data_IF_283746273492
#
_entry.id   IF_283746273492
#
_cell.length_a   1.000
_cell.length_b   1.000
_cell.length_c   1.000
_cell.angle_alpha   90.00
_cell.angle_beta   90.00
_cell.angle_gamma   90.00
#
_symmetry.space_group_name_H-M   'P 1'
#
loop_
_entity.id
_entity.type
_entity.pdbx_description
1 polymer ?
#
# COMPACT_ATOMS: atom_id res chain seq x y z
N UNK A 1 -22.82 -5.32 -19.92
CA UNK A 1 -21.49 -4.46 -19.59
C UNK A 1 -20.99 -4.64 -18.31
N UNK A 2 -19.65 -5.91 -18.54
CA UNK A 2 -18.94 -5.98 -17.57
C UNK A 2 -17.94 -4.96 -17.33
N UNK A 3 -18.28 -3.94 -16.04
CA UNK A 3 -17.21 -2.97 -15.85
C UNK A 3 -15.75 -3.76 -16.06
N UNK A 4 -14.62 -2.76 -15.87
CA UNK A 4 -13.20 -3.01 -15.86
C UNK A 4 -13.44 -3.55 -14.52
N UNK A 5 -12.38 -4.50 -13.73
CA UNK A 5 -11.93 -4.85 -13.12
C UNK A 5 -10.72 -3.91 -12.31
N UNK A 6 -11.30 -3.57 -11.10
CA UNK A 6 -10.13 -2.48 -10.48
C UNK A 6 -9.79 -3.07 -9.39
N UNK A 7 -8.63 -2.41 -9.19
CA UNK A 7 -7.56 -2.59 -7.64
C UNK A 7 -8.50 -2.59 -6.45
N UNK A 8 -8.77 -3.66 -5.71
CA UNK A 8 -9.53 -3.48 -4.53
C UNK A 8 -11.16 -4.40 -4.57
N UNK A 9 -11.23 -4.79 -6.09
CA UNK A 9 -12.91 -5.29 -6.45
C UNK A 9 -12.83 -6.67 -5.48
N UNK A 10 -13.58 -7.04 -4.47
CA UNK A 10 -13.63 -8.28 -4.43
C UNK A 10 -14.27 -9.37 -5.76
N UNK A 11 -13.47 -9.91 -6.44
CA UNK A 11 -13.81 -11.18 -7.38
C UNK A 11 -14.16 -12.50 -7.01
N UNK A 12 -14.95 -13.14 -7.82
CA UNK A 12 -14.73 -14.65 -7.60
C UNK A 12 -14.20 -15.17 -9.06
N UNK A 13 -13.39 -15.91 -9.00
CA UNK A 13 -12.90 -16.54 -10.88
C UNK A 13 -13.07 -18.01 -11.10
N UNK A 14 -13.95 -18.03 -11.84
CA UNK A 14 -14.04 -19.58 -12.20
C UNK A 14 -12.69 -20.30 -13.28
N UNK A 15 -12.15 -20.96 -13.35
CA UNK A 15 -10.71 -21.53 -13.92
C UNK A 15 -11.17 -23.16 -14.13
N UNK A 16 -10.82 -23.48 -15.21
CA UNK A 16 -10.35 -24.74 -15.58
C UNK A 16 -8.92 -25.69 -15.02
N UNK A 17 -8.81 -26.97 -14.64
CA UNK A 17 -7.52 -27.65 -14.25
C UNK A 17 -6.78 -26.75 -13.16
N UNK A 18 -5.48 -26.39 -13.25
CA UNK A 18 -4.56 -26.30 -12.27
C UNK A 18 -3.93 -24.68 -12.01
N UNK A 19 -3.90 -24.76 -10.74
CA UNK A 19 -2.91 -23.42 -10.04
C UNK A 19 -1.58 -23.72 -10.61
N UNK A 20 -0.59 -23.11 -11.60
CA UNK A 20 0.83 -22.77 -11.15
C UNK A 20 1.21 -22.21 -9.92
N UNK A 21 2.20 -23.21 -9.33
CA UNK A 21 2.81 -22.93 -8.08
C UNK A 21 4.15 -21.68 -8.70
N UNK A 22 3.80 -20.22 -9.20
CA UNK A 22 4.66 -19.63 -9.49
C UNK A 22 4.89 -18.39 -8.82
N UNK A 23 5.44 -17.32 -8.87
CA UNK A 23 5.48 -16.36 -7.67
C UNK A 23 5.38 -15.25 -9.12
N UNK A 24 3.86 -14.49 -9.54
CA UNK A 24 3.42 -14.75 -8.91
C UNK A 24 2.55 -16.24 -9.16
N UNK A 25 1.53 -16.53 -8.28
CA UNK A 25 0.71 -17.80 -9.30
C UNK A 25 0.14 -17.70 -9.93
N UNK A 26 -0.04 -18.17 -11.05
CA UNK A 26 -1.04 -18.17 -12.21
C UNK A 26 -1.93 -19.74 -12.23
N UNK A 27 -3.40 -19.13 -12.47
CA UNK A 27 -4.65 -19.84 -12.77
C UNK A 27 -4.19 -20.13 -13.91
N UNK A 28 -5.11 -21.24 -14.41
CA UNK A 28 -4.96 -22.20 -15.13
C UNK A 28 -5.89 -20.89 -16.44
N UNK A 29 -6.53 -21.61 -17.53
CA UNK A 29 -7.62 -21.25 -18.05
C UNK A 29 -9.44 -20.96 -17.26
N UNK A 30 -9.28 -19.64 -17.41
CA UNK A 30 -9.82 -18.54 -16.59
C UNK A 30 -11.60 -18.96 -17.30
N UNK A 31 -12.19 -19.27 -16.86
CA UNK A 31 -13.60 -19.67 -17.45
C UNK A 31 -14.79 -18.36 -17.06
N UNK A 32 -14.65 -17.71 -16.13
CA UNK A 32 -15.34 -16.80 -15.78
C UNK A 32 -14.81 -15.94 -14.82
N UNK A 33 -15.10 -14.66 -14.60
CA UNK A 33 -15.02 -13.83 -13.60
C UNK A 33 -16.45 -12.89 -12.84
N UNK A 34 -16.47 -13.08 -11.89
CA UNK A 34 -17.64 -12.35 -11.23
C UNK A 34 -17.25 -11.29 -10.14
N UNK A 35 -17.72 -10.06 -10.53
CA UNK A 35 -17.33 -8.46 -9.66
C UNK A 35 -18.21 -9.36 -8.50
N UNK A 36 -18.06 -9.69 -7.05
CA UNK A 36 -19.00 -9.64 -5.64
C UNK A 36 -19.14 -8.19 -5.33
N UNK A 37 -18.23 -7.82 -5.40
CA UNK A 37 -18.18 -6.27 -3.90
C UNK A 37 -17.29 -5.60 -5.12
N UNK A 38 -17.24 -3.91 -5.27
CA UNK A 38 -16.57 -3.17 -5.55
C UNK A 38 -15.65 -2.27 -4.74
N UNK A 39 -14.42 -2.06 -4.67
CA UNK A 39 -13.69 -1.11 -4.04
C UNK A 39 -13.25 -2.14 -2.61
N UNK A 40 -11.92 -1.17 -2.46
CA UNK A 40 -11.02 -2.05 -1.33
C UNK A 40 -12.16 -2.05 0.34
N UNK A 41 -12.12 -3.38 1.02
CA UNK A 41 -12.34 -3.44 1.95
C UNK A 41 -11.71 -1.91 2.56
N UNK A 42 -12.86 -1.87 3.65
CA UNK A 42 -12.34 -0.17 4.74
C UNK A 42 -11.01 0.41 5.00
N UNK A 43 -10.41 -1.40 5.65
CA UNK A 43 -9.50 -1.26 5.70
C UNK A 43 -8.31 -0.86 4.71
N UNK A 44 -8.20 -1.20 3.48
CA UNK A 44 -7.34 -1.11 2.35
C UNK A 44 -7.60 0.30 2.45
N UNK A 45 -9.18 0.94 2.11
CA UNK A 45 -9.08 2.20 1.84
C UNK A 45 -8.83 2.71 3.02
N UNK A 46 -9.08 2.70 4.17
CA UNK A 46 -8.38 3.58 5.23
C UNK A 46 -6.54 4.02 4.53
N UNK A 47 -5.73 2.67 4.35
CA UNK A 47 -4.57 2.89 4.32
C UNK A 47 -4.03 3.83 3.19
N UNK A 48 -4.98 3.65 2.03
CA UNK A 48 -4.75 4.29 0.81
C UNK A 48 -5.19 5.61 0.98
N UNK A 49 -5.96 6.17 2.08
CA UNK A 49 -6.58 7.35 2.27
C UNK A 49 -5.01 7.86 3.05
N UNK A 50 -4.48 7.48 3.67
CA UNK A 50 -3.52 7.77 4.78
C UNK A 50 -2.27 7.94 3.98
N UNK A 51 -1.59 7.22 2.96
CA UNK A 51 -0.80 7.39 1.98
C UNK A 51 -1.01 8.51 1.16
N UNK A 52 -2.42 8.40 0.93
CA UNK A 52 -2.65 9.91 -0.07
C UNK A 52 -2.59 11.00 0.83
N UNK A 53 -2.39 11.06 2.15
CA UNK A 53 -2.63 12.48 2.81
C UNK A 53 -1.07 12.61 3.20
N UNK A 54 -0.30 11.78 3.43
CA UNK A 54 0.85 11.55 3.54
C UNK A 54 1.89 12.27 2.01
N UNK A 55 1.23 11.72 0.98
CA UNK A 55 1.89 11.71 -0.12
C UNK A 55 1.71 13.53 -0.26
N UNK A 56 0.61 14.41 0.13
CA UNK A 56 0.26 15.40 -0.30
C UNK A 56 0.77 16.51 0.76
N UNK A 57 1.24 15.85 1.68
CA UNK A 57 1.79 17.05 2.93
C UNK A 57 3.36 16.52 2.23
N UNK A 58 4.07 18.15 2.74
CA UNK A 58 5.12 18.47 2.14
C UNK A 58 5.65 17.96 0.66
N UNK A 59 4.99 18.78 -0.51
CA UNK A 59 4.74 18.07 -1.34
C UNK A 59 6.03 18.00 -2.87
N UNK A 60 7.06 19.01 -1.89
CA UNK A 60 8.65 18.65 -2.48
C UNK A 60 9.29 17.66 -2.41
N UNK A 61 9.23 16.92 -1.78
CA UNK A 61 9.37 15.46 -1.46
C UNK A 61 9.28 14.54 -2.53
N UNK A 62 8.30 14.85 -3.04
CA UNK A 62 7.63 14.42 -4.45
C UNK A 62 8.21 14.76 -5.56
N UNK A 63 8.99 15.66 -6.26
CA UNK A 63 10.15 16.31 -7.03
C UNK A 63 10.56 15.01 -7.93
N UNK A 64 10.43 14.60 -8.99
CA UNK A 64 11.32 13.92 -9.68
C UNK A 64 11.05 12.36 -9.44
N UNK A 65 10.15 12.11 -8.37
CA UNK A 65 10.04 10.95 -8.29
C UNK A 65 9.42 10.37 -9.48
N UNK A 66 10.17 9.12 -9.79
CA UNK A 66 10.20 8.17 -10.65
C UNK A 66 9.28 6.91 -10.53
N UNK A 67 9.48 6.25 -8.60
CA UNK A 67 9.00 5.26 -8.49
C UNK A 67 8.86 5.04 -6.76
N UNK A 68 8.13 4.25 -6.48
CA UNK A 68 7.68 4.51 -5.34
C UNK A 68 8.11 2.83 -4.28
N UNK A 69 8.51 3.53 -3.07
CA UNK A 69 8.47 2.13 -2.35
C UNK A 69 7.75 2.12 -1.49
N UNK A 70 6.96 0.93 -0.97
CA UNK A 70 6.18 0.88 -0.15
C UNK A 70 6.26 -0.47 0.76
N UNK A 71 6.38 -0.15 2.06
CA UNK A 71 6.26 -1.23 2.87
C UNK A 71 4.73 -1.42 4.14
N UNK A 72 4.44 -2.37 3.88
CA UNK A 72 2.97 -2.76 5.10
C UNK A 72 2.92 -3.78 5.59
N UNK A 73 4.29 -4.00 5.84
CA UNK A 73 4.32 -5.71 5.95
C UNK A 73 4.47 -5.73 7.97
N UNK A 74 4.25 -4.22 8.62
CA UNK A 74 4.10 -4.10 9.75
C UNK A 74 2.52 -3.90 10.09
N UNK A 75 1.41 -4.14 9.43
CA UNK A 75 0.71 -3.95 9.51
C UNK A 75 -0.37 -5.67 9.78
N UNK A 76 -1.83 -5.63 9.69
CA UNK A 76 -2.36 -6.21 9.97
C UNK A 76 -3.11 -7.10 8.35
N UNK A 77 -2.91 -6.18 7.13
CA UNK A 77 -2.94 -6.51 6.04
C UNK A 77 -2.28 -8.32 5.56
N UNK A 78 -3.30 -9.07 4.91
CA UNK A 78 -2.74 -10.03 4.25
C UNK A 78 -1.87 -9.61 3.34
N UNK A 79 -0.87 -10.68 2.78
CA UNK A 79 -0.11 -10.30 1.53
C UNK A 79 -0.78 -9.84 0.36
N UNK A 80 -1.71 -10.16 -0.20
CA UNK A 80 -2.55 -10.26 -1.39
C UNK A 80 -3.42 -8.85 -0.72
N UNK A 81 -3.81 -8.27 0.35
CA UNK A 81 -4.42 -6.84 0.31
C UNK A 81 -2.91 -5.99 0.45
N UNK A 82 -1.54 -6.46 0.89
CA UNK A 82 -0.58 -5.53 0.60
C UNK A 82 -0.44 -5.54 -1.14
N UNK A 83 -0.33 -6.19 -1.32
CA UNK A 83 -0.13 -5.82 -3.09
C UNK A 83 -1.48 -5.24 -3.78
N UNK A 84 -2.59 -5.41 -3.15
CA UNK A 84 -3.99 -4.50 -3.88
C UNK A 84 -3.05 -2.93 -4.10
N UNK A 85 -3.36 -3.01 -2.57
CA UNK A 85 -2.88 -1.18 -2.30
C UNK A 85 -2.20 -1.05 -2.85
N UNK A 86 -0.65 -1.18 -2.96
CA UNK A 86 0.66 -1.23 -3.80
C UNK A 86 0.20 -0.89 -5.72
N UNK A 87 -0.50 -1.73 -6.04
CA UNK A 87 -1.24 -1.83 -7.30
C UNK A 87 -2.01 -0.45 -7.37
N UNK A 88 -2.71 -0.09 -6.41
CA UNK A 88 -3.97 1.13 -6.92
C UNK A 88 -2.87 2.34 -6.86
N UNK A 89 -2.12 2.57 -5.83
CA UNK A 89 -1.21 3.75 -5.13
C UNK A 89 -0.12 3.97 -7.06
N UNK A 90 0.13 2.79 -7.34
CA UNK A 90 1.19 2.46 -8.99
C UNK A 90 -0.17 3.68 -9.79
N UNK A 91 -1.36 3.16 -10.07
CA UNK A 91 -2.37 4.05 -10.75
C UNK A 91 -2.70 5.26 -10.61
N UNK A 92 -2.89 5.55 -8.75
CA UNK A 92 -3.11 6.93 -8.42
C UNK A 92 -1.78 7.84 -9.08
N UNK A 93 -1.02 7.24 -8.81
CA UNK A 93 0.52 7.68 -8.95
C UNK A 93 1.31 8.01 -10.13
N UNK A 94 0.45 6.71 -11.13
CA UNK A 94 1.03 6.59 -12.62
C UNK A 94 2.74 6.35 -12.63
N UNK A 95 3.31 5.64 -11.69
CA UNK A 95 4.81 5.27 -11.22
C UNK A 95 4.51 3.83 -10.76
N UNK A 96 5.53 3.03 -11.02
CA UNK A 96 5.92 2.12 -10.33
C UNK A 96 5.90 1.68 -8.68
N UNK A 97 5.21 0.64 -8.42
CA UNK A 97 4.99 0.42 -6.44
C UNK A 97 6.02 -0.87 -6.44
N UNK A 98 7.17 -0.45 -6.10
CA UNK A 98 8.25 -1.94 -5.54
C UNK A 98 7.81 -1.77 -4.00
N UNK A 99 7.24 -3.23 -3.47
CA UNK A 99 7.13 -3.80 -2.37
C UNK A 99 8.09 -4.25 -1.64
N UNK A 100 8.44 -3.87 -0.12
CA UNK A 100 9.21 -4.34 0.36
C UNK A 100 10.10 -3.17 1.51
N UNK A 101 10.58 -3.77 2.46
CA UNK A 101 11.36 -2.75 3.62
C UNK A 101 12.61 -2.09 2.56
N UNK A 102 12.92 -0.87 3.73
CA UNK A 102 13.84 0.00 3.18
C UNK A 102 15.63 -0.89 2.81
N UNK A 103 15.75 -1.88 4.15
CA UNK A 103 16.49 -2.68 3.97
C UNK A 103 16.90 -3.83 2.99
N UNK A 104 15.40 -4.08 2.48
CA UNK A 104 15.13 -4.87 1.41
C UNK A 104 15.36 -3.69 0.16
N UNK A 105 14.77 -2.84 -0.11
CA UNK A 105 15.30 -1.62 -1.45
C UNK A 105 16.63 -1.27 -1.47
N UNK A 106 17.63 -1.46 -0.21
CA UNK A 106 18.53 -0.76 -0.28
C UNK A 106 19.49 -2.02 -0.53
N UNK A 107 19.28 -3.31 -0.41
CA UNK A 107 20.25 -4.31 -0.88
C UNK A 107 19.76 -4.55 -2.15
N UNK A 108 18.38 -4.34 -2.81
CA UNK A 108 18.42 -4.33 -4.09
C UNK A 108 18.95 -3.32 -4.76
N UNK A 109 19.66 -2.16 -4.74
CA UNK A 109 20.22 -1.21 -5.02
C UNK A 109 19.21 0.08 -5.76
N UNK A 110 18.39 0.27 -4.70
CA UNK A 110 17.23 1.48 -5.24
C UNK A 110 17.35 2.44 -4.41
N UNK A 111 18.17 2.05 -2.85
CA UNK A 111 18.59 3.06 -1.99
C UNK A 111 20.16 3.05 -1.72
N UNK A 112 20.34 4.53 -2.06
CA UNK A 112 22.02 4.28 -1.97
C UNK A 112 22.17 4.47 -0.28
N UNK A 113 22.99 3.54 0.61
CA UNK A 113 23.22 3.27 1.94
C UNK A 113 24.14 4.41 2.44
N UNK A 114 24.80 4.59 1.84
CA UNK A 114 25.93 5.38 2.05
C UNK A 114 25.44 6.99 2.06
N UNK A 115 24.56 7.55 1.20
CA UNK A 115 24.44 8.30 0.74
C UNK A 115 23.53 9.15 1.95
N UNK A 116 22.60 7.73 2.13
CA UNK A 116 21.00 7.78 2.99
C UNK A 116 20.27 8.54 2.01
N UNK A 117 20.15 8.13 0.65
CA UNK A 117 18.97 8.81 -0.01
C UNK A 117 18.54 7.56 -1.15
N UNK A 118 17.45 8.44 -1.69
CA UNK A 118 16.62 7.54 -2.82
C UNK A 118 16.75 8.76 -3.59
N UNK A 119 17.09 8.67 -5.09
CA UNK A 119 18.20 10.05 -5.96
C UNK A 119 16.26 10.41 -6.72
N UNK A 120 15.87 8.98 -7.28
CA UNK A 120 14.42 9.16 -8.63
C UNK A 120 13.26 8.50 -7.61
N UNK A 121 13.55 8.11 -6.54
CA UNK A 121 12.74 7.10 -5.65
C UNK A 121 12.11 7.99 -4.33
N UNK A 122 10.79 7.41 -3.97
CA UNK A 122 10.47 7.63 -2.52
C UNK A 122 10.00 6.60 -1.95
N UNK A 123 10.27 6.34 -0.70
CA UNK A 123 9.57 5.29 0.59
C UNK A 123 8.66 5.80 1.02
N UNK A 124 7.79 4.97 1.39
CA UNK A 124 6.28 5.27 2.14
C UNK A 124 6.17 3.86 2.76
N UNK A 125 5.91 3.78 4.28
CA UNK A 125 5.43 2.96 4.66
C UNK A 125 4.46 3.22 6.48
N UNK A 126 3.97 2.19 6.58
CA UNK A 126 2.98 2.13 7.54
C UNK A 126 3.45 1.03 8.34
N UNK A 127 3.19 1.41 10.00
CA UNK A 127 3.59 0.20 11.35
C UNK A 127 2.67 0.59 12.11
N UNK A 128 1.45 -0.94 12.53
CA UNK A 128 0.58 -0.65 13.01
C UNK A 128 1.30 -0.72 14.96
N UNK A 129 0.89 -0.13 15.61
CA UNK A 129 1.64 -0.19 16.86
C UNK A 129 1.30 -1.37 17.63
N UNK A 130 -0.09 -1.91 17.90
CA UNK A 130 -0.17 -2.59 18.48
C UNK A 130 -1.66 -3.30 17.11
N UNK A 131 -1.17 -4.45 17.15
CA UNK A 131 -1.46 -5.18 15.95
C UNK A 131 -3.02 -6.32 16.64
N UNK A 132 -3.04 -6.25 17.83
CA UNK A 132 -4.48 -7.05 18.46
C UNK A 132 -5.35 -5.84 19.18
N UNK A 133 -4.99 -4.73 19.25
CA UNK A 133 -5.97 -3.91 19.63
C UNK A 133 -6.34 -2.70 19.01
N UNK A 134 -7.15 -1.28 19.56
CA UNK A 134 -7.31 -0.65 18.55
C UNK A 134 -6.75 -0.09 17.95
N UNK A 135 -6.56 0.30 16.21
CA UNK A 135 -6.03 0.73 15.27
C UNK A 135 -5.13 1.87 15.45
N UNK A 136 -3.90 2.39 16.10
CA UNK A 136 -2.87 2.66 16.27
C UNK A 136 -2.04 2.91 15.48
N UNK A 137 -1.09 3.38 14.33
CA UNK A 137 -0.47 3.47 13.52
C UNK A 137 0.49 4.64 13.20
N UNK A 138 2.15 4.45 12.81
CA UNK A 138 2.58 5.30 12.63
C UNK A 138 3.03 5.59 10.78
N UNK A 139 2.56 6.34 10.20
CA UNK A 139 2.98 6.30 8.60
C UNK A 139 4.21 7.08 8.28
N UNK A 140 5.24 7.26 7.31
CA UNK A 140 6.08 7.75 6.87
C UNK A 140 6.26 8.07 5.59
N UNK A 141 7.29 9.10 5.30
CA UNK A 141 7.64 8.86 4.19
C UNK A 141 8.77 9.59 3.77
N UNK A 142 9.55 8.95 3.44
CA UNK A 142 11.49 9.44 3.54
C UNK A 142 12.14 9.10 1.72
N UNK A 143 12.61 10.05 1.60
CA UNK A 143 13.61 9.98 0.38
C UNK A 143 15.10 10.36 0.83
N UNK A 144 15.26 11.18 2.11
CA UNK A 144 16.26 11.03 2.17
C UNK A 144 16.82 11.63 3.74
N UNK A 145 18.29 11.04 4.12
CA UNK A 145 18.42 11.67 5.78
C UNK A 145 17.98 12.75 6.35
N UNK A 146 17.24 13.96 5.40
CA UNK A 146 16.92 15.48 5.72
C UNK A 146 15.98 15.37 5.04
N UNK A 147 14.98 14.51 4.22
CA UNK A 147 13.83 14.57 3.43
C UNK A 147 13.27 13.70 3.99
N UNK A 148 12.41 13.68 5.12
CA UNK A 148 11.29 12.90 5.62
C UNK A 148 10.23 13.19 6.23
N UNK A 149 9.00 12.83 6.15
CA UNK A 149 7.79 13.31 7.10
C UNK A 149 7.42 11.95 7.25
N UNK A 150 6.53 12.51 8.73
CA UNK A 150 5.73 10.86 9.71
C UNK A 150 4.87 11.57 10.31
N UNK A 151 3.45 10.70 10.22
CA UNK A 151 2.39 10.74 10.85
C UNK A 151 2.54 9.14 11.97
N UNK A 152 2.67 10.31 13.40
CA UNK A 152 2.78 9.95 14.56
C UNK A 152 1.75 9.53 15.12
N UNK A 153 1.34 8.34 16.00
CA UNK A 153 0.60 8.10 17.29
C UNK A 153 -1.27 8.11 16.70
N UNK A 154 -1.12 7.79 15.07
CA UNK A 154 -2.63 7.82 14.46
C UNK A 154 -3.27 6.98 15.10
N UNK A 155 -4.21 6.89 15.05
CA UNK A 155 -5.48 6.61 15.88
C UNK A 155 -6.96 6.72 14.82
N UNK A 156 -7.15 5.29 14.33
CA UNK A 156 -8.04 5.11 13.33
C UNK A 156 -9.37 4.83 14.02
N UNK A 157 -10.59 5.31 13.69
CA UNK A 157 -11.73 5.20 14.22
C UNK A 157 -12.95 4.24 13.29
N UNK A 158 -13.66 3.54 14.09
CA UNK A 158 -14.68 2.62 13.33
C UNK A 158 -15.95 3.55 13.55
N UNK A 159 -16.72 3.38 12.27
CA UNK A 159 -18.27 4.16 12.57
C UNK A 159 -19.00 3.27 13.29
N UNK A 160 -20.33 3.52 13.75
CA UNK A 160 -21.17 2.26 14.15
C UNK A 160 -21.45 1.18 13.84
N UNK A 161 -21.02 0.91 12.20
CA UNK A 161 -21.59 -0.30 11.65
C UNK A 161 -20.31 -1.17 11.79
N UNK A 162 -19.12 -0.80 12.13
CA UNK A 162 -17.75 -1.11 12.46
C UNK A 162 -16.90 -1.11 11.76
N UNK A 163 -17.13 -0.29 10.30
CA UNK A 163 -16.06 0.51 9.11
C UNK A 163 -14.98 1.18 9.88
N UNK A 164 -14.06 0.84 9.24
CA UNK A 164 -13.15 2.41 9.31
C UNK A 164 -13.37 3.07 8.48
N UNK A 165 -13.85 4.34 9.00
CA UNK A 165 -14.05 5.34 8.36
C UNK A 165 -13.05 6.92 8.74
N UNK A 166 -12.02 6.74 8.73
CA UNK A 166 -10.54 7.57 8.91
C UNK A 166 -9.75 7.68 10.28
N UNK A 167 -9.39 8.38 10.64
CA UNK A 167 -8.05 8.37 11.46
C UNK A 167 -7.69 10.20 11.69
N UNK A 168 -6.91 10.13 12.94
CA UNK A 168 -6.53 11.25 13.44
C UNK A 168 -4.57 11.25 13.68
N UNK A 169 -3.97 12.41 13.31
CA UNK A 169 -2.90 12.25 14.06
C UNK A 169 -2.73 12.71 14.90
N UNK A 170 -1.99 11.79 15.54
CA UNK A 170 -1.36 12.50 16.94
C UNK A 170 -0.38 13.40 16.86
N UNK A 171 -0.38 14.36 17.66
CA UNK A 171 0.41 15.90 17.97
C UNK A 171 1.88 15.30 19.08
#
# INVERSE_FOLDING_TARGET
DQGAIRPGDRIQVGYGGTVEETFPARLGEVTGILVEASGFDDLCALYLQVLEDLWATDPALNDGVAQLGLDLSQTRLSPAEQGAVGVALSWQRDCPVLTGTWEALADQGYIDRERVEWDDGLFLSLAEENPSGALTFTAQKWRSGTGAYWFTHCTARQNPSGHWAGYTVGG
#
